data_IF_940666653180
#
_entry.id   IF_940666653180
#
_cell.length_a   1.000
_cell.length_b   1.000
_cell.length_c   1.000
_cell.angle_alpha   90.00
_cell.angle_beta   90.00
_cell.angle_gamma   90.00
#
_symmetry.space_group_name_H-M   'P 1'
#
loop_
_entity.id
_entity.type
_entity.pdbx_description
1 polymer ?
#
# COMPACT_ATOMS: atom_id res chain seq x y z
N UNK A 1 -5.20 31.75 -8.79
CA UNK A 1 -4.07 31.15 -8.03
C UNK A 1 -3.89 29.34 -7.83
N UNK A 2 -2.33 29.24 -7.97
CA UNK A 2 -1.91 27.60 -7.66
C UNK A 2 -2.34 27.18 -6.69
N UNK A 3 -2.83 26.33 -6.70
CA UNK A 3 -3.18 25.26 -5.40
C UNK A 3 -1.67 25.15 -5.29
N UNK A 4 -2.05 25.18 -3.09
CA UNK A 4 -0.82 24.41 -2.49
C UNK A 4 -0.79 23.27 -2.31
N UNK A 5 -0.03 22.08 -2.78
CA UNK A 5 0.17 20.98 -2.44
C UNK A 5 0.77 20.59 -1.43
N UNK A 6 0.60 19.81 -0.50
CA UNK A 6 1.50 19.50 0.72
C UNK A 6 1.82 17.94 0.03
N UNK A 7 2.89 17.47 -0.33
CA UNK A 7 3.26 15.79 -0.44
C UNK A 7 4.35 15.59 1.24
N UNK A 8 3.47 14.32 1.46
CA UNK A 8 3.43 14.41 2.73
C UNK A 8 3.89 13.00 3.02
N UNK A 9 5.07 13.02 3.88
CA UNK A 9 6.06 11.90 3.43
C UNK A 9 7.04 11.77 5.21
N UNK A 10 7.22 10.40 4.83
CA UNK A 10 8.40 10.61 6.23
C UNK A 10 7.98 9.11 7.07
N UNK A 11 6.96 9.18 8.12
CA UNK A 11 6.27 8.16 8.87
C UNK A 11 7.20 7.77 9.76
N UNK A 12 6.39 6.36 10.86
CA UNK A 12 6.87 5.98 12.33
C UNK A 12 7.65 4.66 12.53
N UNK A 13 7.58 4.07 10.78
CA UNK A 13 7.89 2.40 10.75
C UNK A 13 9.84 2.84 9.68
N UNK A 14 10.20 1.44 9.83
CA UNK A 14 11.14 1.46 8.80
C UNK A 14 11.13 1.64 7.27
N UNK A 15 10.03 1.79 6.96
CA UNK A 15 9.75 2.37 5.45
C UNK A 15 10.26 4.10 5.37
N UNK A 16 10.24 4.66 6.46
CA UNK A 16 10.43 5.68 5.68
C UNK A 16 11.51 6.37 4.93
N UNK A 17 12.45 5.68 4.71
CA UNK A 17 13.15 5.77 3.36
C UNK A 17 12.48 5.75 2.07
N UNK A 18 11.58 4.70 2.22
CA UNK A 18 10.83 4.54 0.80
C UNK A 18 9.86 5.78 0.51
N UNK A 19 9.37 5.84 1.77
CA UNK A 19 8.28 6.67 1.54
C UNK A 19 9.21 8.83 1.28
N UNK A 20 10.48 8.69 1.40
CA UNK A 20 10.68 10.01 0.95
C UNK A 20 11.40 9.99 0.00
N UNK A 21 11.83 8.86 -0.75
CA UNK A 21 12.24 8.71 -2.48
C UNK A 21 10.86 8.54 -3.18
N UNK A 22 9.48 7.89 -2.30
CA UNK A 22 8.37 8.19 -3.72
C UNK A 22 7.85 9.23 -3.57
N UNK A 23 8.17 10.44 -2.42
CA UNK A 23 7.87 11.91 -2.04
C UNK A 23 8.63 12.31 -3.23
N UNK A 24 9.92 12.03 -3.63
CA UNK A 24 10.65 12.86 -5.21
C UNK A 24 9.76 12.62 -6.23
N UNK A 25 9.46 11.19 -6.54
CA UNK A 25 9.00 10.59 -7.49
C UNK A 25 7.54 12.06 -7.87
N UNK A 26 6.81 11.62 -7.06
CA UNK A 26 5.38 12.14 -6.84
C UNK A 26 5.76 13.92 -7.17
N UNK A 27 7.06 14.41 -6.44
CA UNK A 27 7.30 15.93 -6.86
C UNK A 27 7.47 15.87 -7.83
N UNK A 28 8.00 14.97 -8.61
CA UNK A 28 8.62 14.94 -10.88
C UNK A 28 7.41 14.71 -10.91
N UNK A 29 6.29 14.16 -11.04
CA UNK A 29 5.37 13.71 -11.72
C UNK A 29 4.10 14.72 -11.66
N UNK A 30 3.73 15.64 -10.61
CA UNK A 30 2.90 16.66 -10.66
C UNK A 30 3.10 17.83 -11.52
N UNK A 31 2.28 18.37 -12.23
CA UNK A 31 2.27 19.38 -12.77
C UNK A 31 2.48 20.60 -12.47
N UNK A 32 4.00 21.02 -12.01
CA UNK A 32 4.18 22.51 -11.56
C UNK A 32 3.77 23.71 -11.85
N UNK A 33 3.04 23.47 -13.38
CA UNK A 33 1.91 24.66 -14.07
C UNK A 33 1.46 24.97 -13.47
N UNK A 34 0.05 24.17 -12.81
CA UNK A 34 -0.75 24.22 -11.83
C UNK A 34 -0.93 24.12 -10.69
N UNK A 35 0.24 23.55 -9.97
CA UNK A 35 0.18 23.30 -8.35
C UNK A 35 1.55 24.08 -7.67
N UNK A 36 1.61 24.55 -6.84
CA UNK A 36 2.78 24.73 -5.88
C UNK A 36 2.85 23.79 -5.06
N UNK A 37 4.30 23.20 -5.18
CA UNK A 37 4.04 21.57 -4.62
C UNK A 37 5.16 21.72 -3.31
N UNK A 38 4.95 21.52 -1.91
CA UNK A 38 5.92 21.00 -0.95
C UNK A 38 5.88 19.99 -0.51
N UNK A 39 7.22 19.67 -0.09
CA UNK A 39 7.72 18.29 0.73
C UNK A 39 7.02 18.33 2.13
N UNK A 40 6.44 18.16 2.61
CA UNK A 40 6.61 18.03 4.14
C UNK A 40 6.52 16.44 4.90
N UNK A 41 7.81 16.58 5.10
CA UNK A 41 8.62 15.38 6.32
C UNK A 41 7.61 15.31 7.42
N UNK A 42 6.81 14.16 8.17
CA UNK A 42 6.33 13.63 9.34
C UNK A 42 7.25 12.57 9.67
N UNK A 43 7.79 12.57 11.21
CA UNK A 43 8.10 11.43 11.94
C UNK A 43 7.84 12.13 13.76
N UNK A 44 7.02 11.76 13.92
CA UNK A 44 6.81 11.68 15.13
C UNK A 44 6.23 12.37 15.49
N UNK A 45 6.58 13.40 16.62
CA UNK A 45 5.84 14.93 16.34
C UNK A 45 6.46 15.90 15.59
N UNK A 46 7.74 15.88 14.71
CA UNK A 46 8.17 16.77 14.11
C UNK A 46 7.29 16.51 12.66
N UNK A 47 7.02 17.84 12.01
CA UNK A 47 6.23 17.93 10.80
C UNK A 47 7.26 19.34 10.46
N UNK A 48 7.39 18.83 9.39
CA UNK A 48 8.62 19.92 8.67
C UNK A 48 8.56 20.14 7.47
N UNK A 49 8.34 21.43 6.24
CA UNK A 49 8.18 21.43 5.19
C UNK A 49 10.02 21.29 4.98
N UNK A 50 10.43 21.04 3.81
CA UNK A 50 11.16 21.21 2.71
C UNK A 50 11.07 22.74 1.84
N UNK A 51 12.29 23.70 2.37
CA UNK A 51 12.23 24.52 1.35
C UNK A 51 13.14 24.30 0.19
N UNK A 52 13.00 24.94 -0.72
CA UNK A 52 14.04 25.23 -2.08
C UNK A 52 15.47 25.35 -1.59
N UNK A 53 15.72 26.20 -0.69
CA UNK A 53 17.35 26.47 -0.22
C UNK A 53 17.67 25.18 0.90
N UNK A 54 17.28 24.20 1.55
CA UNK A 54 17.54 23.29 2.26
C UNK A 54 17.19 23.67 3.48
N UNK A 55 16.97 24.24 3.83
CA UNK A 55 15.85 24.48 5.21
C UNK A 55 14.61 23.43 5.50
N UNK A 56 14.32 23.41 6.57
CA UNK A 56 12.89 23.29 6.75
C UNK A 56 12.58 23.98 8.19
N UNK A 57 11.32 24.44 7.87
CA UNK A 57 10.39 24.93 8.35
C UNK A 57 9.43 24.56 9.04
N UNK A 58 9.07 24.32 10.26
CA UNK A 58 7.77 23.86 10.96
C UNK A 58 6.88 23.98 10.58
N UNK A 59 5.67 23.14 10.44
CA UNK A 59 4.07 22.88 9.99
C UNK A 59 3.54 23.52 11.12
N UNK A 60 2.60 24.52 10.93
CA UNK A 60 1.37 24.46 12.43
C UNK A 60 0.51 23.44 12.32
N UNK A 61 0.56 22.56 12.84
CA UNK A 61 -0.59 21.28 13.07
C UNK A 61 -2.07 21.56 13.10
N UNK A 62 -1.97 22.49 13.73
CA UNK A 62 -3.90 23.68 14.04
C UNK A 62 -4.51 23.54 12.67
N UNK A 63 -3.91 24.07 11.66
CA UNK A 63 -4.75 24.81 10.29
C UNK A 63 -3.52 23.95 9.18
N UNK A 64 -2.90 23.24 9.73
CA UNK A 64 -1.48 22.31 8.30
C UNK A 64 -1.14 23.92 7.49
N UNK A 65 -0.56 24.24 7.77
CA UNK A 65 0.32 25.82 7.40
C UNK A 65 1.33 25.96 7.85
N UNK A 66 2.23 26.69 7.58
CA UNK A 66 3.79 27.08 7.71
C UNK A 66 3.57 28.31 7.32
N UNK A 67 5.09 29.11 7.85
CA UNK A 67 5.71 30.49 7.68
C UNK A 67 6.74 30.14 6.25
N UNK A 68 6.38 30.96 4.95
CA UNK A 68 7.79 30.94 4.16
C UNK A 68 7.94 32.64 4.28
N UNK A 69 8.98 32.72 4.98
CA UNK A 69 9.60 33.93 5.64
C UNK A 69 8.46 34.82 6.38
N UNK A 70 8.01 35.76 6.03
CA UNK A 70 6.87 36.38 6.67
C UNK A 70 5.28 36.05 5.74
N UNK A 71 5.19 35.15 4.94
CA UNK A 71 3.88 34.84 4.32
C UNK A 71 3.64 33.50 4.76
N UNK A 72 2.18 33.74 5.68
CA UNK A 72 1.28 32.27 5.74
C UNK A 72 1.21 31.46 4.48
N UNK A 73 1.41 30.17 4.17
CA UNK A 73 1.12 29.43 3.17
C UNK A 73 0.18 28.32 3.90
N UNK A 74 -0.81 27.84 3.35
CA UNK A 74 -1.89 27.14 3.95
C UNK A 74 -2.01 26.31 2.49
N UNK A 75 -1.99 24.79 2.76
CA UNK A 75 -2.16 24.03 1.91
C UNK A 75 -4.03 23.46 1.82
N UNK A 76 -3.88 23.47 0.28
CA UNK A 76 -5.18 23.11 -0.40
C UNK A 76 -5.54 21.55 -0.67
N UNK A 77 -4.81 20.80 -0.34
CA UNK A 77 -4.54 19.39 -0.59
C UNK A 77 -3.34 18.41 -0.10
N UNK A 78 -3.46 17.49 0.52
CA UNK A 78 -2.28 16.32 0.88
C UNK A 78 -2.21 15.27 -0.12
N UNK A 79 -1.13 15.25 -0.51
CA UNK A 79 -1.07 13.98 -1.55
C UNK A 79 -0.02 13.11 -0.57
N UNK A 80 -0.48 12.03 0.75
CA UNK A 80 0.28 10.93 1.03
C UNK A 80 1.19 10.04 0.61
N UNK A 81 2.09 9.66 1.14
CA UNK A 81 2.94 8.84 0.40
C UNK A 81 3.55 7.95 1.91
N UNK A 82 3.39 8.25 2.94
CA UNK A 82 3.80 7.80 4.18
C UNK A 82 3.10 6.24 3.96
N UNK A 83 4.34 5.43 4.00
CA UNK A 83 4.29 3.83 4.21
C UNK A 83 3.72 3.31 5.23
N UNK A 84 2.94 2.53 6.02
CA UNK A 84 3.10 2.18 7.61
C UNK A 84 2.36 3.54 8.03
N UNK A 85 2.17 3.25 9.56
CA UNK A 85 1.54 4.44 10.19
C UNK A 85 2.49 5.90 10.19
N UNK A 86 1.42 7.28 10.52
CA UNK A 86 0.27 7.35 10.23
C UNK A 86 -0.38 7.21 8.94
N UNK A 87 0.23 6.62 7.94
CA UNK A 87 -0.17 7.30 6.72
C UNK A 87 -1.28 5.87 5.77
N UNK A 88 -0.98 4.85 6.57
CA UNK A 88 -1.86 3.33 6.14
C UNK A 88 -2.79 3.32 7.19
N UNK A 89 -2.59 3.40 8.01
CA UNK A 89 -3.71 2.70 8.94
C UNK A 89 -5.15 3.68 9.52
N UNK A 90 -5.48 4.82 8.63
CA UNK A 90 -6.25 5.66 9.13
C UNK A 90 -5.98 7.31 9.76
N UNK A 91 -4.87 6.85 10.64
CA UNK A 91 -4.34 8.10 11.23
C UNK A 91 -4.91 9.32 11.34
N UNK A 92 -3.73 9.50 9.65
CA UNK A 92 -3.52 10.91 9.61
C UNK A 92 -4.48 10.98 7.98
N UNK A 93 -5.54 10.25 7.44
CA UNK A 93 -6.68 10.52 6.84
C UNK A 93 -7.32 11.33 7.98
N UNK A 94 -8.11 10.78 9.35
CA UNK A 94 -8.32 11.51 10.22
C UNK A 94 -8.08 12.29 10.71
N UNK A 95 -6.97 12.75 10.97
CA UNK A 95 -6.31 13.97 11.04
C UNK A 95 -7.14 15.24 10.16
N UNK A 96 -6.46 14.91 8.48
CA UNK A 96 -7.54 15.76 7.50
C UNK A 96 -8.61 15.86 7.53
N UNK A 97 -9.25 14.85 7.46
CA UNK A 97 -10.83 14.95 7.58
C UNK A 97 -11.65 16.02 8.54
N UNK A 98 -10.62 15.81 9.89
CA UNK A 98 -11.30 17.00 10.80
C UNK A 98 -10.84 18.16 10.47
N UNK A 99 -9.64 18.63 9.62
CA UNK A 99 -9.17 19.48 9.22
C UNK A 99 -10.04 20.11 8.00
N UNK A 100 -10.53 19.13 7.20
CA UNK A 100 -11.26 19.43 6.08
C UNK A 100 -10.18 19.55 4.73
N UNK A 101 -9.28 19.24 4.93
CA UNK A 101 -8.23 19.35 3.91
C UNK A 101 -8.70 17.70 2.75
N UNK A 102 -8.64 17.90 1.86
CA UNK A 102 -8.69 17.04 1.12
C UNK A 102 -7.68 16.73 0.44
N UNK A 103 -7.42 14.97 0.53
CA UNK A 103 -6.06 13.92 0.17
C UNK A 103 -6.16 13.44 -0.70
N UNK A 104 -5.23 12.25 -1.09
CA UNK A 104 -4.84 11.98 -2.53
C UNK A 104 -5.15 9.57 -2.18
N UNK A 105 -5.59 10.28 -0.91
CA UNK A 105 -5.92 7.84 -1.08
C UNK A 105 -6.85 7.86 -0.03
N UNK A 106 -7.18 6.45 0.08
CA UNK A 106 -8.34 5.80 0.57
C UNK A 106 -8.81 6.87 2.05
N UNK A 107 -9.74 6.90 2.58
CA UNK A 107 -10.43 7.56 3.69
C UNK A 107 -9.88 6.36 5.36
N UNK A 108 -10.35 7.14 6.67
CA UNK A 108 -10.40 6.32 7.45
C UNK A 108 -10.47 4.49 7.27
N UNK A 109 -11.43 4.69 7.11
CA UNK A 109 -12.41 2.95 7.12
C UNK A 109 -11.36 2.25 6.45
N UNK A 110 -11.15 2.45 5.22
CA UNK A 110 -10.70 1.78 4.08
C UNK A 110 -9.09 1.41 4.32
N UNK A 111 -8.21 2.62 4.90
CA UNK A 111 -6.81 2.55 5.11
C UNK A 111 -6.76 1.66 6.10
N UNK A 112 -7.36 1.48 7.33
CA UNK A 112 -7.68 1.11 8.54
C UNK A 112 -7.48 -0.84 8.13
N UNK A 113 -9.10 -0.74 7.36
CA UNK A 113 -9.15 -2.32 7.26
C UNK A 113 -8.17 -2.61 5.58
N UNK A 114 -7.69 -1.80 5.55
CA UNK A 114 -6.53 -2.31 4.19
C UNK A 114 -5.18 -2.60 5.21
N UNK A 115 -4.65 -1.80 5.88
CA UNK A 115 -3.42 -1.54 7.04
C UNK A 115 -3.48 -3.00 7.60
N UNK A 116 -4.60 -3.93 8.35
CA UNK A 116 -4.85 -5.03 8.62
C UNK A 116 -5.11 -6.51 7.28
N UNK A 117 -4.22 -6.98 7.27
CA UNK A 117 -4.39 -8.43 6.52
C UNK A 117 -5.15 -9.25 6.30
N UNK A 118 -5.62 -9.53 7.84
CA UNK A 118 -6.60 -10.25 8.24
C UNK A 118 -7.85 -9.81 8.20
N UNK A 119 -8.11 -8.69 9.11
CA UNK A 119 -9.32 -7.98 8.61
C UNK A 119 -9.79 -7.16 7.51
N UNK A 120 -8.82 -7.26 6.49
CA UNK A 120 -8.87 -6.92 4.88
C UNK A 120 -9.27 -7.95 4.21
N UNK A 121 -8.70 -9.21 4.43
CA UNK A 121 -9.47 -10.21 3.59
C UNK A 121 -10.52 -11.21 4.24
N UNK A 122 -10.55 -11.43 5.67
CA UNK A 122 -12.29 -11.37 5.57
C UNK A 122 -13.13 -10.55 5.44
N UNK A 123 -13.09 -9.56 5.70
CA UNK A 123 -14.35 -8.86 5.25
C UNK A 123 -13.95 -8.58 3.19
N UNK A 124 -13.40 -8.81 2.55
CA UNK A 124 -13.50 -9.32 1.21
C UNK A 124 -13.84 -10.50 1.20
N UNK A 125 -13.59 -11.65 1.74
CA UNK A 125 -14.36 -13.03 1.82
C UNK A 125 -15.41 -13.10 1.94
N UNK A 126 -16.57 -11.95 2.68
CA UNK A 126 -17.89 -11.70 2.79
C UNK A 126 -18.63 -11.19 1.57
N UNK A 127 -17.87 -11.00 0.70
CA UNK A 127 -17.81 -10.04 -0.88
C UNK A 127 -17.97 -11.58 -1.99
N UNK A 128 -17.40 -12.54 -1.37
CA UNK A 128 -17.17 -13.65 -2.38
C UNK A 128 -15.57 -14.03 -2.98
N UNK A 129 -14.50 -12.71 -2.23
CA UNK A 129 -13.48 -12.67 -3.25
C UNK A 129 -12.36 -13.79 -2.38
N UNK A 130 -11.65 -14.51 -2.89
CA UNK A 130 -10.94 -15.48 -2.67
C UNK A 130 -9.99 -15.15 -1.88
N UNK A 131 -9.69 -15.65 -0.82
CA UNK A 131 -8.71 -15.87 -0.13
C UNK A 131 -7.71 -17.20 0.21
N UNK A 132 -6.32 -17.28 1.17
CA UNK A 132 -5.91 -17.78 1.47
C UNK A 132 -6.72 -18.40 2.95
N UNK A 133 -7.11 -19.75 3.21
CA UNK A 133 -7.16 -19.83 4.69
C UNK A 133 -6.34 -19.12 5.67
N UNK A 134 -7.04 -19.12 6.83
CA UNK A 134 -5.76 -18.56 8.10
C UNK A 134 -6.32 -18.22 9.26
N UNK A 135 -5.10 -17.83 10.28
CA UNK A 135 -5.69 -18.31 11.12
C UNK A 135 -5.24 -16.56 12.26
N UNK A 136 -6.07 -16.21 13.27
CA UNK A 136 -5.24 -15.01 13.48
C UNK A 136 -4.95 -15.41 15.08
N UNK A 137 -3.58 -14.75 15.25
CA UNK A 137 -3.37 -15.44 16.64
C UNK A 137 -3.10 -13.94 17.65
N UNK A 138 -3.37 -13.82 18.63
CA UNK A 138 -2.95 -12.62 19.91
C UNK A 138 -2.35 -12.86 20.45
N UNK A 139 -1.43 -11.98 21.26
CA UNK A 139 -0.91 -12.24 22.31
C UNK A 139 -1.39 -12.82 23.72
N UNK A 140 -0.85 -13.54 23.96
CA UNK A 140 -1.13 -14.67 25.27
C UNK A 140 -1.93 -15.94 24.78
N UNK A 141 -2.13 -15.58 23.52
CA UNK A 141 -2.83 -17.24 22.74
C UNK A 141 -1.98 -17.92 22.33
N UNK A 142 -2.36 -19.19 22.78
CA UNK A 142 -1.62 -20.47 22.10
C UNK A 142 -2.50 -21.02 20.62
N UNK A 143 -1.90 -21.72 19.84
CA UNK A 143 -2.56 -22.62 18.68
C UNK A 143 -1.44 -24.02 19.04
N UNK A 144 -1.61 -24.88 19.07
CA UNK A 144 -1.18 -26.55 18.81
C UNK A 144 -1.10 -26.24 17.69
N UNK A 145 0.42 -27.48 17.71
CA UNK A 145 0.42 -27.61 15.39
C UNK A 145 -0.55 -28.36 15.25
N UNK A 146 -1.13 -29.15 16.01
CA UNK A 146 -2.26 -30.34 15.20
C UNK A 146 -3.25 -28.75 14.41
N UNK A 147 -3.95 -27.79 15.24
CA UNK A 147 -4.69 -27.05 14.84
C UNK A 147 -4.38 -26.23 14.03
N UNK A 148 -2.98 -25.89 14.00
CA UNK A 148 -2.32 -25.15 12.27
C UNK A 148 -2.49 -26.05 11.05
N UNK A 149 -1.75 -27.49 11.20
CA UNK A 149 -1.41 -28.51 10.52
C UNK A 149 -3.30 -28.99 9.75
N UNK A 150 -4.33 -29.04 10.70
CA UNK A 150 -5.77 -29.02 9.78
C UNK A 150 -6.18 -28.10 9.36
N UNK A 151 -6.11 -26.97 9.80
CA UNK A 151 -7.11 -25.94 9.30
C UNK A 151 -5.87 -25.21 8.35
N UNK A 152 -5.18 -25.04 8.01
CA UNK A 152 -3.97 -24.12 7.56
C UNK A 152 -3.00 -25.39 6.88
N UNK A 153 -2.54 -25.99 7.23
CA UNK A 153 -1.52 -27.18 6.46
C UNK A 153 -0.37 -26.39 6.22
N UNK A 154 0.47 -27.34 5.63
CA UNK A 154 1.82 -26.64 5.07
C UNK A 154 2.03 -27.16 3.54
N UNK A 155 3.49 -26.16 3.19
CA UNK A 155 3.64 -25.35 3.53
C UNK A 155 2.52 -23.97 3.91
N UNK A 156 3.16 -23.15 5.44
CA UNK A 156 2.63 -21.90 5.24
C UNK A 156 3.08 -20.79 5.49
N UNK A 157 2.79 -19.56 5.97
CA UNK A 157 3.25 -18.51 6.26
C UNK A 157 3.12 -18.22 7.62
N UNK A 158 4.13 -18.22 8.19
CA UNK A 158 3.65 -17.17 9.86
C UNK A 158 4.18 -15.13 9.66
N UNK A 159 3.51 -14.39 10.18
CA UNK A 159 3.67 -13.49 9.95
C UNK A 159 3.06 -12.19 10.90
N UNK A 160 3.88 -11.07 11.28
CA UNK A 160 2.72 -10.07 11.84
C UNK A 160 1.45 -9.99 10.78
N UNK A 161 0.43 -9.46 11.74
CA UNK A 161 -0.71 -9.18 11.06
C UNK A 161 -0.82 -7.44 10.00
N UNK A 162 -0.05 -6.54 11.37
CA UNK A 162 0.19 -5.68 10.39
C UNK A 162 1.92 -5.15 10.26
N UNK A 163 1.75 -3.98 9.51
CA UNK A 163 2.87 -3.83 8.94
C UNK A 163 3.27 -4.22 7.53
N UNK A 164 4.45 -4.19 7.39
CA UNK A 164 5.33 -3.98 5.49
C UNK A 164 6.28 -4.30 5.65
N UNK A 165 6.70 -4.52 4.73
CA UNK A 165 8.34 -4.58 4.14
C UNK A 165 8.40 -6.51 4.70
N UNK A 166 7.54 -7.25 5.15
CA UNK A 166 8.22 -8.80 5.05
C UNK A 166 9.23 -8.87 6.55
N UNK A 167 9.40 -8.20 7.39
CA UNK A 167 9.59 -8.75 8.67
C UNK A 167 9.13 -9.38 9.20
N UNK A 168 9.69 -10.35 9.93
CA UNK A 168 8.78 -11.57 10.88
C UNK A 168 8.48 -12.53 10.34
N UNK A 169 8.21 -12.33 9.03
CA UNK A 169 7.79 -13.29 8.25
C UNK A 169 8.60 -14.98 8.36
N UNK A 170 7.85 -15.69 8.24
CA UNK A 170 8.83 -17.33 8.32
C UNK A 170 7.52 -18.29 7.32
N UNK A 171 8.33 -18.66 6.38
CA UNK A 171 7.93 -19.63 5.37
C UNK A 171 7.88 -20.77 6.18
N UNK A 172 7.07 -21.92 6.69
CA UNK A 172 6.96 -23.25 7.99
C UNK A 172 6.64 -24.29 6.42
N UNK A 173 7.67 -25.22 6.70
CA UNK A 173 7.78 -26.34 6.10
C UNK A 173 7.47 -27.33 6.89
N UNK A 174 7.40 -27.21 7.98
CA UNK A 174 7.79 -28.83 8.89
C UNK A 174 6.92 -28.65 10.43
N UNK A 175 6.52 -29.16 11.19
CA UNK A 175 5.64 -29.26 12.03
C UNK A 175 6.63 -28.23 13.35
N UNK A 176 7.90 -28.93 13.23
CA UNK A 176 8.50 -28.51 14.16
C UNK A 176 9.17 -26.72 14.18
N UNK A 177 8.88 -26.14 12.92
CA UNK A 177 8.98 -25.11 12.54
C UNK A 177 8.17 -24.09 13.11
N UNK A 178 6.58 -24.55 13.18
CA UNK A 178 5.48 -23.94 13.71
C UNK A 178 5.77 -22.81 14.81
N UNK A 179 6.08 -23.42 16.14
CA UNK A 179 5.80 -22.78 17.06
C UNK A 179 7.51 -21.72 17.16
N UNK A 180 8.29 -22.06 17.00
CA UNK A 180 9.55 -21.30 16.62
C UNK A 180 9.39 -19.73 16.09
N UNK A 181 8.37 -20.11 15.11
CA UNK A 181 7.92 -18.94 13.69
C UNK A 181 6.87 -18.18 14.61
N UNK A 182 6.31 -18.65 15.44
CA UNK A 182 5.14 -17.82 16.19
C UNK A 182 5.53 -17.11 17.12
N UNK A 183 6.76 -17.48 17.76
CA UNK A 183 7.51 -16.93 18.94
C UNK A 183 8.15 -15.78 18.12
N UNK A 184 8.67 -16.24 17.02
CA UNK A 184 9.38 -15.02 16.76
C UNK A 184 8.81 -13.90 15.36
N UNK A 185 7.64 -13.98 15.13
CA UNK A 185 6.64 -12.90 14.42
C UNK A 185 5.81 -12.28 16.12
N UNK A 186 5.57 -12.92 16.89
CA UNK A 186 4.98 -11.58 18.16
C UNK A 186 6.26 -11.13 18.98
N UNK A 187 7.51 -11.58 18.36
CA UNK A 187 8.43 -10.43 18.79
C UNK A 187 8.25 -9.42 17.92
N UNK A 188 8.13 -9.15 16.87
CA UNK A 188 7.75 -7.98 16.49
C UNK A 188 6.27 -6.99 15.91
N UNK A 189 5.09 -7.95 16.85
CA UNK A 189 3.89 -7.20 16.66
C UNK A 189 3.10 -8.00 17.75
N UNK A 190 1.15 -7.74 18.41
CA UNK A 190 0.70 -8.38 19.30
C UNK A 190 0.32 -9.40 18.52
N UNK A 191 -0.51 -8.86 17.20
CA UNK A 191 -1.29 -9.94 16.20
C UNK A 191 -0.01 -11.02 15.30
N UNK A 192 0.02 -11.84 14.66
CA UNK A 192 0.24 -13.20 14.29
C UNK A 192 -0.49 -13.55 13.21
N UNK A 193 -0.81 -13.71 12.06
CA UNK A 193 -1.03 -14.88 11.21
C UNK A 193 -0.62 -15.72 10.48
N UNK A 194 -0.64 -17.12 10.85
CA UNK A 194 -0.88 -18.14 10.36
C UNK A 194 -1.81 -17.85 8.64
N UNK A 195 -0.97 -18.23 7.83
CA UNK A 195 -1.84 -17.83 6.27
C UNK A 195 -1.58 -19.51 5.55
N UNK A 196 -1.86 -20.06 4.93
CA UNK A 196 -1.80 -21.55 3.87
C UNK A 196 -0.97 -20.60 2.91
N UNK A 197 0.10 -21.35 2.54
CA UNK A 197 1.04 -20.84 1.00
C UNK A 197 -0.24 -21.17 0.08
N UNK A 198 0.11 -20.37 -1.06
CA UNK A 198 -0.29 -20.67 -2.38
C UNK A 198 0.49 -20.68 -3.36
N UNK A 199 0.60 -21.74 -3.95
CA UNK A 199 1.38 -21.61 -5.06
C UNK A 199 0.91 -21.08 -6.64
N UNK A 200 1.66 -20.24 -7.14
CA UNK A 200 1.21 -20.00 -8.35
C UNK A 200 1.45 -19.06 -8.81
N UNK A 201 1.14 -17.74 -9.67
CA UNK A 201 1.65 -16.67 -10.37
C UNK A 201 1.36 -15.32 -9.66
N UNK A 202 2.45 -14.77 -9.20
CA UNK A 202 2.13 -13.34 -8.27
C UNK A 202 1.96 -12.19 -9.37
N UNK A 203 0.61 -11.71 -9.18
CA UNK A 203 0.62 -10.79 -9.94
C UNK A 203 0.06 -9.46 -8.87
N UNK A 204 0.18 -8.48 -9.66
CA UNK A 204 -0.05 -6.40 -8.42
C UNK A 204 -0.59 -5.93 -9.63
N UNK A 205 -2.17 -5.40 -9.42
CA UNK A 205 -2.82 -4.68 -10.27
C UNK A 205 -3.33 -3.26 -9.84
N UNK A 206 -2.93 -2.16 -10.47
CA UNK A 206 -3.33 -0.66 -9.77
C UNK A 206 -4.45 -0.34 -10.41
N UNK A 207 -4.79 0.39 -9.42
CA UNK A 207 -6.86 1.02 -10.13
C UNK A 207 -6.62 1.96 -9.17
N UNK A 208 -7.63 3.62 -10.17
CA UNK A 208 -7.95 4.55 -9.54
C UNK A 208 -9.26 4.62 -10.42
N UNK A 209 -9.86 5.55 -9.24
CA UNK A 209 -11.84 6.29 -9.95
C UNK A 209 -11.87 7.62 -9.82
N UNK A 210 -12.21 8.09 -10.85
CA UNK A 210 -12.66 9.33 -10.28
C UNK A 210 -14.05 9.80 -10.48
N UNK A 211 -14.85 10.97 -10.26
CA UNK A 211 -16.12 10.93 -10.63
C UNK A 211 -16.83 10.90 -12.28
N UNK A 212 -16.13 10.89 -13.32
CA UNK A 212 -15.71 10.56 -14.47
C UNK A 212 -14.93 9.31 -15.16
N UNK A 213 -14.01 9.26 -14.48
CA UNK A 213 -13.12 8.01 -14.81
C UNK A 213 -13.08 7.25 -14.22
N UNK A 214 -13.28 5.30 -14.49
CA UNK A 214 -12.56 4.04 -13.84
C UNK A 214 -11.10 3.72 -14.42
N UNK A 215 -9.98 3.69 -14.14
CA UNK A 215 -8.91 3.51 -14.51
C UNK A 215 -8.35 2.09 -13.83
N UNK A 216 -8.25 1.02 -14.58
CA UNK A 216 -7.65 -0.35 -14.09
C UNK A 216 -6.60 -0.17 -14.92
N UNK A 217 -5.09 -0.38 -14.35
CA UNK A 217 -4.33 -0.65 -15.12
C UNK A 217 -3.84 -1.97 -15.86
N UNK A 218 -2.98 -2.29 -16.53
CA UNK A 218 -2.36 -4.00 -16.70
C UNK A 218 -1.85 -4.30 -15.75
N UNK A 219 -1.89 -5.47 -15.40
CA UNK A 219 -1.49 -6.25 -14.58
C UNK A 219 0.43 -6.42 -14.14
N UNK A 220 1.11 -6.18 -13.27
CA UNK A 220 2.31 -6.50 -13.34
C UNK A 220 2.57 -7.85 -13.11
N UNK A 221 3.38 -8.99 -13.78
CA UNK A 221 3.60 -10.35 -12.97
C UNK A 221 5.12 -10.31 -12.17
N UNK A 222 4.87 -10.82 -11.15
CA UNK A 222 6.38 -10.98 -10.09
C UNK A 222 6.82 -11.83 -10.45
N UNK A 223 7.74 -11.98 -10.58
CA UNK A 223 8.73 -13.40 -10.77
C UNK A 223 10.00 -13.28 -10.12
N UNK A 224 9.69 -14.04 -8.78
CA UNK A 224 11.05 -14.07 -7.42
C UNK A 224 11.70 -15.05 -8.16
N UNK A 225 12.86 -14.70 -7.64
CA UNK A 225 14.04 -16.08 -7.60
C UNK A 225 14.63 -16.29 -6.01
N UNK A 226 13.49 -15.77 -5.51
CA UNK A 226 13.82 -16.31 -3.89
C UNK A 226 12.80 -17.45 -3.83
N UNK A 227 12.64 -18.20 -2.21
CA UNK A 227 11.44 -18.69 -2.29
C UNK A 227 10.00 -17.92 -2.13
N UNK A 228 9.88 -17.16 -2.21
CA UNK A 228 9.24 -15.99 -2.15
C UNK A 228 9.33 -14.21 -1.86
N UNK A 229 8.84 -13.58 -1.96
CA UNK A 229 8.93 -11.97 -2.44
C UNK A 229 9.29 -11.43 -1.17
N UNK A 230 10.36 -11.78 -0.36
CA UNK A 230 10.82 -11.17 1.10
C UNK A 230 11.38 -9.78 1.20
N UNK A 231 12.36 -9.67 1.66
CA UNK A 231 12.98 -8.30 2.05
C UNK A 231 13.38 -7.62 0.94
N UNK A 232 14.87 -8.94 0.99
CA UNK A 232 15.94 -9.14 0.11
C UNK A 232 15.37 -8.48 -1.41
N UNK A 233 14.03 -9.96 -1.74
CA UNK A 233 13.73 -9.35 -3.37
C UNK A 233 13.31 -8.42 -3.68
N UNK A 234 12.53 -7.72 -2.68
CA UNK A 234 11.97 -6.18 -3.01
C UNK A 234 12.88 -5.40 -2.96
N UNK A 235 13.88 -5.41 -2.72
CA UNK A 235 15.03 -4.35 -2.68
C UNK A 235 16.16 -4.38 -3.00
N UNK A 236 16.50 -5.47 -3.28
CA UNK A 236 17.80 -5.62 -3.51
C UNK A 236 17.70 -6.41 -5.29
N UNK A 237 17.10 -6.38 -5.90
CA UNK A 237 16.65 -6.63 -7.28
C UNK A 237 16.98 -8.43 -7.91
N UNK A 238 16.50 -8.74 -6.96
CA UNK A 238 15.93 -10.57 -7.40
C UNK A 238 14.74 -10.95 -7.30
N UNK A 239 14.40 -10.16 -8.02
CA UNK A 239 12.52 -10.09 -8.96
C UNK A 239 12.91 -9.28 -10.41
N UNK A 240 12.45 -10.25 -11.15
CA UNK A 240 11.77 -9.83 -12.32
C UNK A 240 9.97 -9.31 -12.25
N UNK A 241 10.03 -7.43 -12.98
CA UNK A 241 8.86 -7.14 -12.63
C UNK A 241 8.57 -6.70 -14.56
N UNK A 242 7.49 -7.63 -14.71
CA UNK A 242 6.99 -7.93 -16.18
C UNK A 242 5.39 -7.35 -16.45
N UNK A 243 5.60 -6.07 -16.98
CA UNK A 243 4.49 -5.32 -17.15
C UNK A 243 4.23 -4.71 -18.39
N UNK A 244 2.80 -5.00 -19.51
CA UNK A 244 2.10 -6.27 -19.00
C UNK A 244 2.58 -7.49 -18.94
N UNK A 245 1.87 -8.18 -17.84
CA UNK A 245 2.05 -9.18 -17.58
C UNK A 245 1.51 -10.50 -18.27
N UNK A 246 2.89 -11.95 -18.28
CA UNK A 246 2.51 -13.14 -19.66
C UNK A 246 1.68 -13.81 -19.36
N UNK A 247 0.29 -13.28 -18.90
CA UNK A 247 -0.96 -14.08 -18.79
C UNK A 247 -1.86 -14.01 -19.87
N UNK A 248 -3.06 -14.63 -19.80
CA UNK A 248 -4.06 -14.80 -20.83
C UNK A 248 -4.70 -13.07 -21.06
N UNK A 249 -4.91 -12.82 -22.30
CA UNK A 249 -6.49 -11.70 -21.96
C UNK A 249 -7.89 -11.76 -21.46
N UNK A 250 -8.00 -13.16 -20.81
CA UNK A 250 -9.04 -13.14 -20.39
C UNK A 250 -8.76 -13.15 -19.11
N UNK A 251 -7.79 -13.95 -18.45
CA UNK A 251 -7.09 -13.63 -16.99
C UNK A 251 -6.82 -12.32 -16.59
N UNK A 252 -6.18 -11.43 -17.65
CA UNK A 252 -6.20 -10.48 -17.87
C UNK A 252 -7.18 -9.64 -17.27
N UNK A 253 -8.13 -9.45 -17.86
CA UNK A 253 -9.68 -8.99 -18.09
C UNK A 253 -10.47 -9.54 -16.29
N UNK A 254 -9.86 -10.54 -16.05
CA UNK A 254 -11.09 -11.34 -14.77
C UNK A 254 -10.35 -10.34 -13.60
N UNK A 255 -8.63 -10.18 -13.83
CA UNK A 255 -7.61 -9.58 -12.34
C UNK A 255 -8.02 -8.10 -12.58
N UNK A 256 -8.36 -7.27 -13.43
CA UNK A 256 -8.91 -5.80 -13.62
C UNK A 256 -10.17 -6.17 -13.18
N UNK A 257 -11.44 -6.42 -13.34
CA UNK A 257 -12.88 -6.85 -12.85
C UNK A 257 -12.64 -6.89 -11.61
N UNK A 258 -11.81 -7.90 -11.11
CA UNK A 258 -11.87 -8.23 -9.66
C UNK A 258 -11.58 -6.70 -8.88
N UNK A 259 -10.24 -6.07 -9.30
CA UNK A 259 -9.58 -5.08 -9.09
C UNK A 259 -10.47 -4.44 -8.74
N UNK A 260 -11.03 -3.50 -9.92
CA UNK A 260 -11.99 -3.05 -9.91
C UNK A 260 -13.34 -3.26 -8.54
N UNK A 261 -13.39 -4.06 -8.98
CA UNK A 261 -14.80 -4.97 -7.58
C UNK A 261 -14.09 -4.32 -6.37
N UNK A 262 -13.27 -4.75 -5.73
CA UNK A 262 -12.46 -4.63 -4.20
C UNK A 262 -12.15 -3.45 -3.95
N UNK A 263 -11.90 -2.08 -5.15
CA UNK A 263 -12.24 -1.02 -4.89
C UNK A 263 -13.41 0.14 -4.69
N UNK A 264 -14.51 -0.82 -5.40
CA UNK A 264 -15.61 -0.47 -4.57
C UNK A 264 -15.92 -1.27 -3.60
N UNK A 265 -15.82 -2.13 -3.10
CA UNK A 265 -16.58 -3.10 -1.76
C UNK A 265 -15.61 -1.90 -0.83
N UNK A 266 -14.36 -1.58 -1.02
CA UNK A 266 -13.61 -1.17 0.47
C UNK A 266 -13.93 0.57 0.32
N UNK A 267 -14.84 0.79 -0.85
CA UNK A 267 -15.02 2.60 -0.68
C UNK A 267 -13.60 3.33 -1.04
N UNK A 268 -12.70 2.29 -2.17
CA UNK A 268 -11.28 3.32 -2.24
C UNK A 268 -11.68 4.64 -2.57
N UNK A 269 -10.67 5.49 -2.85
CA UNK A 269 -10.46 6.35 -3.03
C UNK A 269 -8.82 6.85 -3.45
N UNK A 270 -8.31 7.37 -4.50
CA UNK A 270 -6.77 7.34 -5.05
C UNK A 270 -6.12 6.31 -5.47
N UNK A 271 -5.02 5.66 -5.74
CA UNK A 271 -4.47 5.35 -6.41
C UNK A 271 -4.29 3.82 -5.46
N UNK A 272 -5.06 2.83 -5.97
CA UNK A 272 -4.69 1.58 -4.89
C UNK A 272 -4.14 0.66 -5.80
N UNK A 273 -3.12 -0.49 -5.04
CA UNK A 273 -2.69 -1.22 -5.61
C UNK A 273 -3.03 -2.59 -4.87
N UNK A 274 -3.88 -3.85 -5.82
CA UNK A 274 -3.46 -5.33 -5.42
C UNK A 274 -3.11 -6.09 -5.81
N UNK A 275 -2.35 -7.35 -4.67
CA UNK A 275 -1.64 -8.08 -5.14
C UNK A 275 -2.25 -9.54 -4.73
N UNK A 276 -2.32 -9.98 -5.85
CA UNK A 276 -2.58 -12.12 -6.15
C UNK A 276 -1.91 -12.65 -6.40
N UNK A 277 -2.50 -13.97 -5.85
CA UNK A 277 -1.88 -15.06 -6.40
C UNK A 277 -2.76 -15.97 -7.26
N UNK A 278 -2.57 -16.29 -8.66
CA UNK A 278 -3.26 -17.10 -9.09
C UNK A 278 -2.80 -18.63 -9.04
N UNK A 279 -3.51 -19.28 -8.67
CA UNK A 279 -3.40 -20.60 -8.64
C UNK A 279 -3.53 -21.60 -9.65
N UNK A 280 -4.02 -22.84 -9.34
CA UNK A 280 -4.31 -23.68 -10.40
C UNK A 280 -5.57 -23.66 -11.18
N UNK A 281 -5.94 -23.93 -12.24
CA UNK A 281 -7.27 -23.48 -13.17
C UNK A 281 -7.38 -22.09 -12.72
N UNK A 282 -6.38 -21.35 -13.07
CA UNK A 282 -6.59 -19.73 -12.83
C UNK A 282 -7.63 -18.82 -12.31
N UNK A 283 -7.44 -19.71 -10.79
CA UNK A 283 -8.03 -19.26 -9.61
C UNK A 283 -7.56 -17.97 -9.01
N UNK A 284 -8.13 -16.72 -9.19
CA UNK A 284 -7.41 -15.67 -8.53
C UNK A 284 -7.93 -15.77 -6.89
N UNK A 285 -6.66 -15.70 -6.41
CA UNK A 285 -6.75 -15.42 -4.59
C UNK A 285 -6.12 -14.02 -4.26
N UNK A 286 -7.07 -13.25 -3.30
CA UNK A 286 -6.17 -11.77 -2.88
C UNK A 286 -5.16 -12.54 -1.70
N UNK A 287 -3.77 -11.49 -2.06
CA UNK A 287 -2.70 -11.59 -0.85
C UNK A 287 -2.80 -10.13 -0.04
N UNK A 288 -3.15 -9.10 -0.83
CA UNK A 288 -3.21 -8.00 0.11
C UNK A 288 -3.44 -6.53 -0.66
N UNK A 289 -4.37 -5.47 -0.33
CA UNK A 289 -4.41 -4.41 -0.96
C UNK A 289 -3.35 -3.20 0.02
N UNK A 290 -3.02 -2.51 -1.46
CA UNK A 290 -2.45 -1.42 -0.61
C UNK A 290 -2.82 -0.20 -0.73
N UNK A 291 -3.09 1.08 -0.30
CA UNK A 291 -3.78 1.92 -0.40
C UNK A 291 -2.80 3.37 -0.60
N UNK A 292 -1.55 3.28 -0.19
CA UNK A 292 -0.37 4.69 -0.89
C UNK A 292 0.49 3.74 -1.35
N UNK A 293 0.44 3.13 -2.54
CA UNK A 293 1.74 2.32 -3.44
C UNK A 293 2.73 2.92 -3.49
N UNK A 294 3.99 2.31 -3.51
CA UNK A 294 5.31 3.32 -4.00
C UNK A 294 4.97 3.59 -5.51
N UNK A 295 5.75 5.11 -5.45
CA UNK A 295 5.87 6.25 -6.53
C UNK A 295 6.91 6.82 -6.87
N UNK A 296 7.67 5.52 -7.11
CA UNK A 296 9.08 5.74 -7.33
C UNK A 296 9.28 5.30 -9.40
N UNK A 297 9.84 5.85 -9.72
CA UNK A 297 9.76 5.90 -10.83
C UNK A 297 10.25 4.39 -12.00
N UNK A 298 10.73 3.95 -10.64
CA UNK A 298 10.34 2.08 -10.87
C UNK A 298 9.38 1.09 -10.35
N UNK A 299 8.51 1.76 -9.58
CA UNK A 299 7.57 1.23 -8.43
C UNK A 299 6.67 0.46 -9.58
N UNK A 300 5.65 0.11 -9.57
CA UNK A 300 4.56 -0.52 -9.93
C UNK A 300 3.55 0.20 -10.90
N UNK A 301 3.26 0.95 -9.87
CA UNK A 301 1.64 2.44 -10.69
C UNK A 301 2.81 2.72 -11.61
N UNK A 302 3.94 3.27 -11.50
CA UNK A 302 4.35 4.41 -12.86
C UNK A 302 4.78 3.30 -13.99
N UNK A 303 5.14 2.01 -13.98
CA UNK A 303 5.31 0.90 -14.81
C UNK A 303 3.73 0.80 -15.77
N UNK A 304 3.03 0.12 -14.54
CA UNK A 304 1.79 0.40 -15.16
C UNK A 304 0.92 1.21 -15.66
N UNK A 305 1.33 2.40 -15.62
CA UNK A 305 0.47 3.57 -15.86
C UNK A 305 0.89 3.89 -17.35
N UNK A 306 2.51 3.74 -17.61
CA UNK A 306 2.99 3.39 -18.93
C UNK A 306 2.76 3.01 -20.03
N UNK A 307 2.64 1.39 -19.18
CA UNK A 307 2.34 0.05 -20.01
C UNK A 307 0.62 0.20 -20.24
N UNK A 308 -0.10 1.24 -19.93
CA UNK A 308 -1.64 1.62 -20.16
C UNK A 308 -1.45 3.14 -21.37
N UNK A 309 -0.57 3.47 -21.91
CA UNK A 309 -0.20 4.34 -22.59
C UNK A 309 -0.27 5.44 -21.68
N UNK A 310 -0.74 5.90 -20.64
CA UNK A 310 -1.03 7.27 -19.56
C UNK A 310 0.23 7.79 -19.55
N UNK A 311 0.20 9.10 -19.66
CA UNK A 311 0.78 9.83 -18.86
C UNK A 311 1.00 9.88 -17.33
N UNK A 312 1.81 9.57 -16.69
CA UNK A 312 1.81 9.80 -14.82
C UNK A 312 1.27 11.15 -14.37
N UNK A 313 1.24 12.15 -15.21
CA UNK A 313 1.49 13.55 -15.09
C UNK A 313 -0.03 14.19 -14.91
N UNK A 314 -1.03 13.29 -15.53
CA UNK A 314 -2.14 13.32 -16.08
C UNK A 314 -2.96 12.33 -14.72
N UNK A 315 -3.01 11.91 -14.55
CA UNK A 315 -2.66 10.38 -13.21
C UNK A 315 -3.04 11.02 -12.22
N UNK A 316 -1.71 12.04 -12.20
CA UNK A 316 -1.79 12.79 -10.44
C UNK A 316 -2.63 13.77 -10.78
N UNK A 317 -2.93 14.63 -11.73
CA UNK A 317 -4.12 15.45 -12.15
C UNK A 317 -5.58 15.06 -11.55
N UNK A 318 -5.80 14.11 -12.14
CA UNK A 318 -7.05 13.12 -11.85
C UNK A 318 -7.57 13.13 -10.45
N UNK A 319 -6.18 12.60 -9.69
CA UNK A 319 -6.24 12.47 -8.48
C UNK A 319 -6.87 13.96 -7.56
N UNK A 320 -5.83 14.40 -8.03
CA UNK A 320 -6.12 16.09 -7.15
C UNK A 320 -7.11 16.82 -7.58
N UNK A 321 -7.85 16.96 -8.50
CA UNK A 321 -8.80 17.43 -9.02
C UNK A 321 -10.09 16.92 -8.64
N UNK A 322 -10.22 15.25 -8.48
CA UNK A 322 -11.16 14.68 -8.39
C UNK A 322 -11.77 15.13 -6.71
N UNK A 323 -10.93 15.50 -5.74
CA UNK A 323 -11.03 16.30 -4.93
C UNK A 323 -11.94 17.48 -4.59
N UNK A 324 -11.89 18.40 -5.51
CA UNK A 324 -12.57 19.80 -6.02
C UNK A 324 -13.01 19.50 -6.62
#
# INVERSE_FOLDING_TARGET
MKRNIAIVAGGDTSEIVVSLRSAQGIYSFIDKEKYNLYIVEMEGRRWEVQLPDGNKVPVDRNDFSFMNGTEKVVFDFAYITIHGTPGEDGRLQGYFDMMRIPYSCCGVLAAAITYDKFACNQYLKAFGVRIAESLLLRQGQSVSDEDVLEKIGLPCFIKPSLGGSSFGVTKVKTKEQIQPAIVKAFGEAEEVLVKAFMEGTELTCGCYKTKEKSVVFPPTEVVTHNEFFDYDAKYNGQVDEITPARISDELTKRVQMLTSAIYDILGCSGIIRVDYIVTAGEKINLLEVNTTPGMTATSFIPQQVRAAGLEIKDVMTDIIENKF
#
